data_IF_525460207247
#
_entry.id   IF_525460207247
#
_cell.length_a   1.000
_cell.length_b   1.000
_cell.length_c   1.000
_cell.angle_alpha   90.00
_cell.angle_beta   90.00
_cell.angle_gamma   90.00
#
_symmetry.space_group_name_H-M   'P 1'
#
loop_
_entity.id
_entity.type
_entity.pdbx_description
1 polymer ?
#
# COMPACT_ATOMS: atom_id res chain seq x y z
N UNK A 1 -21.24 -7.94 6.97
CA UNK A 1 -20.15 -7.44 6.28
C UNK A 1 -19.51 -9.24 5.64
N UNK A 2 -19.42 -9.92 4.22
CA UNK A 2 -19.12 -11.05 3.79
C UNK A 2 -17.38 -10.60 4.54
N UNK A 3 -17.15 -11.87 5.57
CA UNK A 3 -15.53 -12.12 5.92
C UNK A 3 -14.37 -12.47 4.30
N UNK A 4 -13.83 -11.36 4.22
CA UNK A 4 -13.11 -11.73 2.99
C UNK A 4 -11.82 -12.16 3.87
N UNK A 5 -11.08 -13.14 3.38
CA UNK A 5 -10.05 -13.70 3.39
C UNK A 5 -8.72 -12.76 3.46
N UNK A 6 -7.79 -12.61 3.90
CA UNK A 6 -6.73 -11.81 4.32
C UNK A 6 -5.32 -11.84 4.15
N UNK A 7 -4.53 -11.78 3.03
CA UNK A 7 -3.29 -12.68 2.82
C UNK A 7 -2.27 -11.96 4.35
N UNK A 8 -1.66 -12.35 5.39
CA UNK A 8 -0.88 -12.36 5.89
C UNK A 8 0.57 -12.66 6.16
N UNK A 9 1.84 -12.11 6.17
CA UNK A 9 3.31 -12.90 6.10
C UNK A 9 3.35 -12.85 7.75
N UNK A 10 3.97 -13.75 8.63
CA UNK A 10 4.37 -13.70 10.01
C UNK A 10 5.36 -13.90 10.08
N UNK A 11 6.66 -13.42 11.35
CA UNK A 11 7.42 -13.91 11.58
C UNK A 11 7.47 -13.67 13.21
N UNK A 12 8.76 -14.58 14.07
CA UNK A 12 8.31 -14.80 15.20
C UNK A 12 9.35 -13.74 15.71
N UNK A 13 10.41 -13.24 15.12
CA UNK A 13 11.16 -12.06 15.12
C UNK A 13 11.29 -10.96 14.10
N UNK A 14 11.63 -9.62 14.22
CA UNK A 14 12.08 -8.55 13.50
C UNK A 14 13.24 -8.80 12.10
N UNK A 15 13.94 -9.81 13.10
CA UNK A 15 15.36 -10.21 11.92
C UNK A 15 14.97 -11.38 10.98
N UNK A 16 13.77 -12.02 11.43
CA UNK A 16 13.58 -13.51 10.77
C UNK A 16 13.84 -12.97 9.34
N UNK A 17 15.11 -13.90 8.31
CA UNK A 17 14.85 -14.11 7.24
C UNK A 17 14.13 -14.67 6.36
N UNK A 18 13.35 -15.54 6.90
CA UNK A 18 12.03 -16.09 6.01
C UNK A 18 10.76 -15.83 7.09
N UNK A 19 9.27 -15.91 6.47
CA UNK A 19 7.94 -15.25 7.15
C UNK A 19 7.15 -16.18 6.27
N UNK A 20 6.41 -16.24 7.50
CA UNK A 20 5.16 -17.79 6.69
C UNK A 20 4.04 -16.91 6.27
N UNK A 21 3.59 -17.17 5.11
CA UNK A 21 2.46 -16.24 4.46
C UNK A 21 1.18 -17.72 4.76
N UNK A 22 0.50 -16.96 5.43
CA UNK A 22 -1.16 -17.34 5.70
C UNK A 22 -1.98 -16.52 5.62
N UNK A 23 -3.04 -17.28 5.57
CA UNK A 23 -4.84 -16.16 5.62
C UNK A 23 -5.01 -16.16 7.16
N UNK A 24 -6.10 -14.89 7.20
CA UNK A 24 -6.23 -14.32 8.47
C UNK A 24 -7.74 -13.72 8.01
N UNK A 25 -8.64 -13.43 9.21
CA UNK A 25 -9.90 -12.32 8.78
C UNK A 25 -9.37 -10.99 9.36
N UNK A 26 -10.25 -10.25 9.34
CA UNK A 26 -10.70 -8.95 10.42
C UNK A 26 -11.35 -9.42 11.53
N UNK A 27 -11.72 -10.09 11.57
CA UNK A 27 -12.43 -10.74 12.99
C UNK A 27 -11.28 -11.29 13.87
N UNK A 28 -10.20 -12.42 13.25
CA UNK A 28 -9.42 -13.26 14.02
C UNK A 28 -8.00 -11.33 14.52
N UNK A 29 -7.63 -10.56 13.08
CA UNK A 29 -6.98 -9.99 13.49
C UNK A 29 -7.26 -8.91 14.68
N UNK A 30 -8.87 -8.70 14.31
CA UNK A 30 -8.94 -7.52 15.31
C UNK A 30 -9.27 -8.21 17.19
N UNK A 31 -9.47 -9.69 17.29
CA UNK A 31 -9.36 -10.29 18.47
C UNK A 31 -8.26 -10.13 19.10
N UNK A 32 -6.82 -10.18 18.26
CA UNK A 32 -5.54 -10.55 18.49
C UNK A 32 -5.11 -9.07 18.71
N UNK A 33 -6.08 -8.06 18.53
CA UNK A 33 -5.67 -6.24 18.79
C UNK A 33 -6.38 -6.26 20.19
N UNK A 34 -7.37 -7.53 20.62
CA UNK A 34 -7.96 -7.40 21.88
C UNK A 34 -7.20 -8.05 23.21
N UNK A 35 -6.15 -8.83 22.20
CA UNK A 35 -5.33 -10.10 23.12
C UNK A 35 -3.89 -9.50 23.07
N UNK A 36 -3.10 -7.91 23.91
CA UNK A 36 -1.64 -7.84 23.12
C UNK A 36 -1.14 -8.53 24.23
N UNK A 37 0.09 -9.06 23.71
CA UNK A 37 1.40 -9.52 24.17
C UNK A 37 1.80 -8.48 25.59
N UNK A 38 1.93 -9.24 26.59
CA UNK A 38 2.40 -8.37 27.84
C UNK A 38 3.65 -8.88 28.03
N UNK A 39 4.68 -7.63 27.73
CA UNK A 39 6.23 -7.88 27.81
C UNK A 39 6.26 -7.41 29.55
N UNK A 40 6.80 -8.21 30.16
CA UNK A 40 7.44 -8.75 31.54
C UNK A 40 8.21 -7.29 31.71
N UNK A 41 8.11 -6.27 31.93
CA UNK A 41 8.74 -4.90 32.04
C UNK A 41 8.05 -3.53 32.44
N UNK A 42 8.11 -2.77 33.09
CA UNK A 42 7.21 -1.94 33.39
C UNK A 42 8.20 -0.34 32.48
N UNK A 43 7.17 0.64 32.37
CA UNK A 43 7.63 1.74 31.89
C UNK A 43 8.94 2.27 32.37
N UNK A 44 9.81 2.58 33.47
CA UNK A 44 10.48 3.00 34.55
C UNK A 44 11.42 2.17 33.29
N UNK A 45 11.55 0.96 33.57
CA UNK A 45 12.64 0.13 33.65
C UNK A 45 12.25 -0.16 32.33
N UNK A 46 11.81 0.16 31.30
CA UNK A 46 11.79 0.04 29.62
C UNK A 46 12.50 1.75 29.41
N UNK A 47 12.16 3.00 29.96
CA UNK A 47 12.71 3.83 29.52
C UNK A 47 14.02 3.93 29.95
N UNK A 48 14.33 3.24 30.94
CA UNK A 48 16.39 3.54 31.18
C UNK A 48 16.83 2.58 30.19
N UNK A 49 16.01 1.56 29.31
CA UNK A 49 16.71 0.56 28.50
C UNK A 49 17.65 1.86 27.52
N UNK A 50 18.62 0.81 26.93
CA UNK A 50 19.12 1.47 25.37
C UNK A 50 18.36 1.06 24.53
N UNK A 51 18.05 1.89 23.75
CA UNK A 51 17.80 1.77 21.91
C UNK A 51 17.42 0.20 21.80
N UNK A 52 18.76 -0.40 21.68
CA UNK A 52 18.62 -1.86 21.20
C UNK A 52 18.33 -2.76 22.24
N UNK A 53 18.59 -2.58 23.56
CA UNK A 53 17.53 -3.08 24.33
C UNK A 53 15.87 -3.23 24.54
N UNK A 54 15.61 -2.04 23.84
CA UNK A 54 14.09 -1.56 23.82
C UNK A 54 13.57 -2.42 22.57
N UNK A 55 14.41 -2.47 21.65
CA UNK A 55 14.15 -2.67 20.15
C UNK A 55 14.10 -4.57 20.55
N UNK A 56 15.02 -5.00 21.48
CA UNK A 56 14.49 -6.09 21.09
C UNK A 56 13.37 -6.75 22.07
N UNK A 57 13.31 -6.25 23.36
CA UNK A 57 12.16 -6.20 24.36
C UNK A 57 10.72 -5.96 23.55
N UNK A 58 10.40 -5.49 22.26
CA UNK A 58 9.36 -5.17 21.96
C UNK A 58 9.12 -5.87 20.46
N UNK A 59 10.22 -6.82 20.59
CA UNK A 59 10.04 -8.03 19.21
C UNK A 59 9.27 -9.04 20.07
N UNK A 60 8.27 -9.00 20.25
CA UNK A 60 7.39 -10.37 20.32
C UNK A 60 6.56 -10.59 19.04
N UNK A 61 7.88 -10.66 17.60
CA UNK A 61 7.20 -10.87 16.64
C UNK A 61 6.38 -9.89 15.92
N UNK A 62 6.16 -10.38 14.21
CA UNK A 62 5.21 -9.18 13.84
C UNK A 62 4.43 -9.90 12.33
N UNK A 63 4.05 -8.69 12.23
CA UNK A 63 3.61 -9.35 10.35
C UNK A 63 3.23 -8.43 9.54
N UNK A 64 3.58 -8.63 8.08
CA UNK A 64 3.21 -7.81 6.72
C UNK A 64 2.03 -8.24 6.54
N UNK A 65 1.17 -7.11 6.43
CA UNK A 65 -0.60 -7.56 5.85
C UNK A 65 -0.66 -7.20 4.74
N UNK A 66 -0.07 -8.65 4.07
CA UNK A 66 0.33 -8.88 2.61
C UNK A 66 0.77 -10.49 2.49
N UNK A 67 1.13 -10.98 1.55
CA UNK A 67 2.01 -12.01 0.95
C UNK A 67 2.93 -11.48 0.24
N UNK A 68 4.20 -12.23 1.00
CA UNK A 68 5.42 -12.32 0.43
C UNK A 68 6.17 -13.34 -0.46
N UNK A 69 6.75 -12.89 -1.48
CA UNK A 69 7.56 -14.11 -2.55
C UNK A 69 8.75 -14.50 -1.91
N UNK A 70 8.48 -15.78 -2.02
CA UNK A 70 9.40 -16.71 -1.14
C UNK A 70 8.91 -16.50 0.08
N UNK A 71 8.53 -16.25 1.09
CA UNK A 71 8.31 -15.84 2.28
C UNK A 71 9.62 -14.81 2.85
N UNK A 72 10.34 -13.63 1.86
CA UNK A 72 11.58 -13.00 2.09
C UNK A 72 10.85 -11.49 2.39
N UNK A 73 10.95 -11.00 3.16
CA UNK A 73 10.54 -9.60 3.68
C UNK A 73 12.04 -8.79 2.60
N UNK A 74 12.12 -8.01 1.49
CA UNK A 74 12.44 -7.43 1.15
C UNK A 74 12.21 -6.44 -0.57
N UNK A 75 12.97 -5.28 -0.67
CA UNK A 75 12.17 -4.47 -1.56
C UNK A 75 12.11 -5.44 -2.90
N UNK A 76 10.74 -5.45 -3.54
CA UNK A 76 10.14 -6.31 -4.72
C UNK A 76 9.64 -7.31 -4.53
N UNK A 77 9.97 -7.78 -2.99
CA UNK A 77 9.10 -9.22 -2.79
C UNK A 77 7.75 -9.60 -2.39
N UNK A 78 6.96 -8.23 -2.31
CA UNK A 78 5.47 -7.93 -1.70
C UNK A 78 4.87 -7.78 -2.98
N UNK A 79 4.17 -9.26 -3.28
CA UNK A 79 3.17 -9.63 -4.42
C UNK A 79 1.90 -8.68 -3.96
N UNK A 80 1.18 -8.76 -3.00
CA UNK A 80 -0.12 -8.03 -2.10
C UNK A 80 0.40 -7.22 -1.19
N UNK A 81 -1.13 -6.35 -0.97
CA UNK A 81 -1.15 -6.00 0.51
C UNK A 81 -2.57 -6.20 1.20
N UNK A 82 -3.31 -6.84 1.70
CA UNK A 82 -4.60 -6.86 1.94
C UNK A 82 -4.86 -6.14 2.73
N UNK A 83 -4.55 -5.16 3.66
CA UNK A 83 -4.68 -4.00 4.81
C UNK A 83 -3.76 -2.74 4.72
N UNK A 84 -3.98 -1.78 5.26
CA UNK A 84 -3.44 -0.49 5.15
C UNK A 84 -2.59 -0.70 6.84
N UNK A 85 -1.56 -0.39 7.16
CA UNK A 85 -1.47 -0.20 8.56
C UNK A 85 -0.30 0.79 8.42
N UNK A 86 -0.40 1.70 9.75
CA UNK A 86 -0.05 2.84 9.77
C UNK A 86 0.72 2.91 11.19
N UNK A 87 1.34 3.46 11.19
CA UNK A 87 2.36 3.94 12.46
C UNK A 87 2.28 5.51 12.66
N UNK A 88 1.75 5.61 14.05
CA UNK A 88 1.51 7.31 14.33
C UNK A 88 2.32 7.40 15.23
N UNK A 89 3.80 8.25 15.23
CA UNK A 89 4.34 8.45 16.37
C UNK A 89 4.75 9.37 16.93
N UNK A 90 4.49 10.86 16.39
CA UNK A 90 4.03 12.31 16.65
C UNK A 90 2.52 12.77 16.92
N UNK A 91 1.71 12.07 17.19
CA UNK A 91 0.21 12.94 17.84
C UNK A 91 0.48 14.07 18.83
N UNK A 92 -0.22 14.86 18.87
CA UNK A 92 0.05 16.05 19.80
C UNK A 92 -0.89 15.45 21.02
N UNK A 93 -0.76 15.84 22.56
CA UNK A 93 -0.95 15.33 23.47
C UNK A 93 -2.20 15.76 23.93
N UNK A 94 -2.67 16.65 23.38
CA UNK A 94 -3.93 17.40 23.08
C UNK A 94 -5.35 16.64 22.10
N UNK A 95 -4.56 15.87 21.28
CA UNK A 95 -5.74 14.95 20.43
C UNK A 95 -5.86 13.79 21.30
N UNK A 96 -7.69 13.42 21.29
CA UNK A 96 -8.11 12.23 21.19
C UNK A 96 -7.99 11.68 19.72
N UNK A 97 -7.02 11.18 19.43
CA UNK A 97 -6.83 9.84 18.26
C UNK A 97 -8.25 9.02 18.07
N UNK A 98 -8.79 8.10 19.04
CA UNK A 98 -10.04 7.24 18.41
C UNK A 98 -11.39 8.53 18.39
N UNK A 99 -11.63 9.20 19.02
CA UNK A 99 -12.52 10.52 18.58
C UNK A 99 -12.47 11.13 17.06
N UNK A 100 -10.99 11.49 16.88
CA UNK A 100 -10.74 12.00 15.67
C UNK A 100 -10.67 11.05 14.70
N UNK A 101 -10.69 9.98 14.62
CA UNK A 101 -10.62 8.99 13.68
C UNK A 101 -12.21 8.51 13.27
N UNK A 102 -12.56 8.45 14.45
CA UNK A 102 -14.50 8.66 14.17
C UNK A 102 -15.40 9.69 13.53
N UNK A 103 -14.99 10.76 13.08
CA UNK A 103 -15.28 11.63 13.00
C UNK A 103 -14.98 12.17 11.76
N UNK A 104 -13.36 12.08 11.19
CA UNK A 104 -12.73 12.07 9.77
C UNK A 104 -12.52 10.71 8.70
N UNK A 105 -12.85 10.16 9.47
CA UNK A 105 -12.62 8.49 8.87
C UNK A 105 -13.82 7.72 8.43
N UNK A 106 -13.85 7.73 6.99
CA UNK A 106 -15.45 7.16 6.78
C UNK A 106 -15.11 5.57 6.59
N UNK A 107 -14.93 4.92 6.78
CA UNK A 107 -14.24 3.67 6.45
C UNK A 107 -14.03 2.72 7.56
N UNK A 108 -13.76 1.53 7.48
CA UNK A 108 -13.75 0.53 8.31
C UNK A 108 -11.97 0.44 8.93
N UNK A 109 -12.18 0.68 10.17
CA UNK A 109 -10.66 0.79 10.44
C UNK A 109 -10.49 -0.11 12.26
N UNK A 110 -9.30 -0.48 12.53
CA UNK A 110 -9.38 -0.58 13.79
C UNK A 110 -7.66 0.19 14.29
N UNK A 111 -7.88 0.98 15.19
CA UNK A 111 -6.61 1.80 16.09
C UNK A 111 -6.03 1.15 17.64
N UNK A 112 -4.87 0.74 17.96
CA UNK A 112 -4.82 0.45 18.93
C UNK A 112 -2.89 1.29 19.30
N UNK A 113 -2.75 1.35 20.76
CA UNK A 113 -1.45 1.83 21.34
C UNK A 113 -0.19 1.05 21.01
N UNK A 114 0.69 1.47 20.56
CA UNK A 114 1.83 0.70 20.50
C UNK A 114 2.80 0.30 22.33
N UNK A 115 3.64 -0.86 22.26
CA UNK A 115 4.19 -0.34 23.67
C UNK A 115 4.72 0.41 24.00
N UNK A 116 5.47 1.41 23.54
CA UNK A 116 5.70 2.63 23.96
C UNK A 116 4.78 3.73 23.68
N UNK A 117 3.47 3.36 24.01
CA UNK A 117 2.38 4.77 24.37
C UNK A 117 2.77 4.96 25.52
N UNK A 118 2.51 6.72 25.88
CA UNK A 118 2.65 7.29 27.13
C UNK A 118 1.63 8.38 26.39
N UNK A 119 0.55 8.77 28.00
CA UNK A 119 -0.21 9.45 27.63
C UNK A 119 0.32 11.32 27.10
N UNK A 120 1.93 11.73 27.37
CA UNK A 120 2.98 12.34 27.12
C UNK A 120 3.41 12.34 25.92
N UNK A 121 3.24 11.51 24.93
CA UNK A 121 3.58 10.55 24.12
C UNK A 121 3.09 9.44 22.97
N UNK A 122 2.02 9.72 22.69
CA UNK A 122 0.89 9.33 22.24
C UNK A 122 1.68 8.60 21.06
N UNK A 123 1.64 7.18 20.66
CA UNK A 123 1.84 6.15 20.03
C UNK A 123 0.84 5.68 19.58
N UNK A 124 0.19 5.23 18.56
CA UNK A 124 -0.60 4.01 17.70
C UNK A 124 -0.35 3.76 16.62
N UNK A 125 -0.60 2.43 16.49
CA UNK A 125 -0.58 2.10 15.13
C UNK A 125 -2.60 1.48 14.65
N UNK A 126 -3.05 2.27 13.30
CA UNK A 126 -3.86 2.42 12.36
C UNK A 126 -3.83 1.20 12.03
N UNK A 127 -5.03 -0.02 11.53
CA UNK A 127 -5.13 -1.14 10.25
C UNK A 127 -6.23 -0.62 9.74
N UNK A 128 -6.32 -0.09 8.26
CA UNK A 128 -7.55 0.09 7.90
C UNK A 128 -7.43 -0.88 6.49
N UNK A 129 -8.85 -1.89 6.75
CA UNK A 129 -9.25 -3.16 6.19
C UNK A 129 -9.77 -2.18 4.47
N UNK A 130 -9.04 -3.18 3.37
CA UNK A 130 -9.47 -3.18 1.70
C UNK A 130 -10.76 -4.52 1.41
N UNK A 131 -10.79 -3.45 0.69
CA UNK A 131 -11.68 -4.53 0.07
C UNK A 131 -11.45 -5.53 -1.00
N UNK A 132 -10.02 -5.14 -1.26
CA UNK A 132 -9.38 -5.90 -2.16
C UNK A 132 -8.13 -6.13 -2.31
N UNK A 133 -7.45 -6.50 -2.56
CA UNK A 133 -5.45 -7.15 -2.37
C UNK A 133 -5.27 -5.63 -3.51
N UNK A 134 -4.36 -5.09 -2.86
CA UNK A 134 -3.55 -4.10 -3.70
C UNK A 134 -2.35 -4.29 -4.07
N UNK A 135 -1.77 -4.26 -5.24
CA UNK A 135 0.15 -4.24 -5.22
C UNK A 135 0.83 -3.30 -4.68
N UNK A 136 2.29 -3.56 -4.58
CA UNK A 136 3.01 -3.01 -3.81
C UNK A 136 2.83 -1.25 -4.11
N UNK A 137 2.96 -0.77 -5.07
CA UNK A 137 2.62 0.94 -5.67
C UNK A 137 1.45 0.93 -5.19
N UNK A 138 0.56 0.46 -5.46
CA UNK A 138 -1.20 1.03 -5.12
C UNK A 138 -0.84 1.10 -3.62
N UNK A 139 -0.54 -0.05 -3.02
CA UNK A 139 -0.19 0.73 -1.28
C UNK A 139 0.38 1.85 -1.18
N UNK A 140 1.47 2.26 -1.54
CA UNK A 140 2.08 3.34 -1.28
C UNK A 140 1.00 4.87 -1.41
N UNK A 141 0.82 4.80 -2.62
CA UNK A 141 -0.57 5.65 -3.33
C UNK A 141 -1.87 5.86 -2.17
N UNK A 142 -2.50 4.55 -2.02
CA UNK A 142 -3.42 4.49 -0.98
C UNK A 142 -3.54 5.05 0.08
N UNK A 143 -2.00 4.27 1.07
CA UNK A 143 -1.85 4.62 2.37
C UNK A 143 -1.94 5.81 2.40
N UNK A 144 -1.00 6.84 1.67
CA UNK A 144 -0.62 8.09 1.97
C UNK A 144 -1.69 9.07 1.68
N UNK A 145 -2.62 8.71 0.67
CA UNK A 145 -4.12 9.55 0.88
C UNK A 145 -4.94 8.82 1.85
N UNK A 146 -4.85 7.98 2.66
CA UNK A 146 -6.07 7.82 3.62
C UNK A 146 -5.03 8.45 4.67
N UNK A 147 -3.64 8.20 5.06
CA UNK A 147 -3.03 8.66 6.09
C UNK A 147 -3.04 10.66 5.71
N UNK A 148 -3.21 10.83 4.55
CA UNK A 148 -3.50 12.59 4.36
C UNK A 148 -5.47 12.99 4.57
N UNK A 149 -6.24 12.25 4.26
CA UNK A 149 -7.78 12.41 4.86
C UNK A 149 -7.32 12.59 6.78
N UNK A 150 -6.49 11.73 7.55
CA UNK A 150 -6.49 11.51 8.96
C UNK A 150 -5.35 12.81 9.51
N UNK A 151 -4.45 13.33 8.96
CA UNK A 151 -3.94 14.36 9.17
C UNK A 151 -3.40 15.26 7.78
N UNK A 152 -3.80 16.19 7.48
CA UNK A 152 -3.34 16.75 6.16
C UNK A 152 -1.94 17.36 5.81
N UNK A 153 -1.06 17.27 6.91
CA UNK A 153 0.09 17.23 6.59
C UNK A 153 0.98 16.49 6.43
N UNK A 154 0.74 15.13 7.37
CA UNK A 154 1.29 13.53 7.65
C UNK A 154 2.21 14.07 8.49
N UNK A 155 2.37 14.77 9.47
CA UNK A 155 2.97 15.35 10.11
C UNK A 155 2.94 13.86 11.61
N UNK A 156 1.63 13.11 11.63
CA UNK A 156 1.51 12.55 12.78
C UNK A 156 2.43 10.88 12.48
N UNK A 157 2.44 10.78 11.16
CA UNK A 157 3.04 9.50 10.58
C UNK A 157 4.89 9.29 11.15
N UNK A 158 4.61 7.89 11.65
CA UNK A 158 6.43 7.20 11.09
C UNK A 158 6.29 7.42 9.59
N UNK A 159 7.58 8.17 8.80
CA UNK A 159 7.78 8.12 7.33
C UNK A 159 7.66 6.80 6.85
N UNK A 160 8.16 5.93 7.03
CA UNK A 160 8.45 4.78 6.76
C UNK A 160 7.24 3.77 6.46
N UNK A 161 6.62 4.24 7.13
CA UNK A 161 4.81 3.21 7.25
C UNK A 161 4.40 3.09 6.28
N UNK A 162 4.13 4.03 4.59
CA UNK A 162 3.89 3.93 3.59
C UNK A 162 5.23 3.07 2.85
N UNK A 163 6.22 2.78 3.21
CA UNK A 163 7.08 1.22 2.86
C UNK A 163 5.84 -0.06 2.29
N UNK A 164 5.73 -0.93 1.30
CA UNK A 164 5.01 -1.64 1.26
C UNK A 164 5.74 -3.04 2.08
N UNK A 165 7.12 -3.21 2.39
CA UNK A 165 7.66 -4.16 3.22
C UNK A 165 7.79 -4.07 4.35
N UNK A 166 7.17 -2.78 5.12
CA UNK A 166 6.84 -2.48 6.08
C UNK A 166 6.31 -3.54 7.24
N UNK A 167 7.40 -4.12 7.82
CA UNK A 167 6.63 -5.40 9.02
C UNK A 167 6.09 -4.36 10.03
N UNK A 168 5.15 -4.28 10.82
CA UNK A 168 4.55 -4.09 12.44
C UNK A 168 4.45 -5.37 13.18
N UNK A 169 4.98 -4.60 14.16
CA UNK A 169 4.90 -5.59 15.40
C UNK A 169 3.72 -6.30 15.75
N UNK A 170 3.36 -7.03 16.67
CA UNK A 170 2.29 -7.82 16.88
C UNK A 170 1.70 -6.84 17.96
N UNK A 171 0.47 -6.29 18.83
CA UNK A 171 -0.20 -5.90 19.46
C UNK A 171 0.70 -6.09 21.08
N UNK A 172 1.23 -5.32 21.69
CA UNK A 172 2.17 -5.51 23.48
C UNK A 172 1.77 -4.58 23.79
N UNK A 173 1.82 -4.93 25.12
CA UNK A 173 2.13 -3.81 26.31
C UNK A 173 2.85 -4.01 27.16
N UNK A 174 3.23 -3.15 27.86
CA UNK A 174 3.99 -3.28 29.12
C UNK A 174 3.37 -3.63 30.43
N UNK A 175 3.77 -4.21 31.33
CA UNK A 175 3.13 -4.74 32.75
C UNK A 175 2.28 -3.58 33.19
N UNK A 176 2.55 -2.54 33.09
CA UNK A 176 1.80 -0.93 33.31
C UNK A 176 1.50 0.03 32.43
N UNK A 177 1.85 -0.60 30.95
CA UNK A 177 1.25 0.04 30.36
C UNK A 177 0.02 0.50 29.86
N UNK A 178 -0.46 1.08 29.50
CA UNK A 178 -1.58 1.64 28.90
C UNK A 178 -2.13 1.50 28.03
N UNK A 179 -3.04 0.70 27.35
CA UNK A 179 -3.21 -0.18 26.54
C UNK A 179 -4.39 0.14 25.85
N UNK A 180 -4.63 0.76 24.31
CA UNK A 180 -6.10 1.07 24.00
C UNK A 180 -6.41 0.30 22.65
N UNK A 181 -7.80 -0.21 22.69
CA UNK A 181 -8.31 -0.42 21.20
C UNK A 181 -9.35 0.27 21.22
N UNK A 182 -9.46 0.50 19.44
CA UNK A 182 -11.01 0.91 19.49
C UNK A 182 -11.00 0.60 18.00
N UNK A 183 -11.87 0.65 17.72
CA UNK A 183 -12.36 -0.16 16.37
C UNK A 183 -13.71 0.85 16.00
N UNK A 184 -13.72 1.12 14.31
CA UNK A 184 -14.84 1.84 14.00
C UNK A 184 -16.63 1.25 14.03
N UNK A 185 -17.35 1.53 13.81
CA UNK A 185 -18.66 1.19 14.35
C UNK A 185 -19.39 1.48 13.10
N UNK A 186 -20.50 1.12 12.34
CA UNK A 186 -21.47 1.19 11.21
C UNK A 186 -20.18 1.82 10.02
N UNK A 187 -18.96 1.39 9.86
CA UNK A 187 -18.42 2.19 8.38
C UNK A 187 -18.15 1.36 7.29
N UNK A 188 -18.04 0.92 6.27
CA UNK A 188 -17.53 0.35 5.30
C UNK A 188 -16.30 -0.18 5.10
N UNK A 189 -15.53 -0.94 4.60
CA UNK A 189 -14.67 -1.63 4.41
C UNK A 189 -14.03 -0.70 2.98
N UNK A 190 -12.61 -0.56 3.44
CA UNK A 190 -12.06 0.78 2.06
C UNK A 190 -12.40 0.10 0.94
N UNK A 191 -12.72 0.89 -0.31
CA UNK A 191 -12.00 0.19 -1.50
C UNK A 191 -11.22 1.16 -1.87
N UNK A 192 -9.74 0.55 -2.01
CA UNK A 192 -8.51 1.50 -2.55
C UNK A 192 -9.00 2.14 -4.13
N UNK A 193 -10.08 1.08 -4.85
CA UNK A 193 -9.72 2.75 -6.24
C UNK A 193 -10.54 4.26 -6.10
N UNK A 194 -11.32 4.04 -5.19
CA UNK A 194 -11.71 5.06 -5.00
C UNK A 194 -10.50 6.36 -4.55
N UNK A 195 -9.33 5.54 -3.64
CA UNK A 195 -8.16 6.24 -3.46
C UNK A 195 -7.70 6.56 -4.29
N UNK A 196 -7.41 5.79 -5.56
CA UNK A 196 -6.39 5.91 -6.40
C UNK A 196 -7.61 6.75 -8.02
N UNK A 197 -8.20 6.49 -7.64
CA UNK A 197 -9.17 7.71 -8.62
C UNK A 197 -8.87 9.33 -7.94
N UNK A 198 -8.51 9.87 -7.32
CA UNK A 198 -8.26 10.96 -6.28
C UNK A 198 -7.15 11.56 -7.20
N UNK A 199 -6.13 10.39 -8.11
CA UNK A 199 -4.82 11.22 -8.31
C UNK A 199 -4.86 11.58 -10.33
N UNK A 200 -4.77 12.21 -10.12
CA UNK A 200 -4.87 12.23 -12.09
C UNK A 200 -4.11 11.19 -12.81
N UNK A 201 -2.75 10.72 -12.38
CA UNK A 201 -2.19 9.71 -12.31
C UNK A 201 -1.27 9.22 -10.83
N UNK A 202 -2.10 8.05 -10.18
CA UNK A 202 -1.22 7.47 -9.20
C UNK A 202 -0.20 7.02 -9.38
N UNK A 203 0.12 6.56 -10.48
CA UNK A 203 1.81 5.88 -11.00
C UNK A 203 2.65 7.20 -10.94
N UNK A 204 2.42 8.31 -10.51
CA UNK A 204 3.17 9.38 -10.97
C UNK A 204 3.84 9.70 -9.07
N UNK A 205 4.78 8.90 -8.75
CA UNK A 205 4.78 8.69 -7.39
C UNK A 205 5.25 10.62 -7.26
N UNK A 206 5.40 11.28 -8.05
CA UNK A 206 5.81 12.23 -7.71
C UNK A 206 4.62 13.85 -7.20
N UNK A 207 3.41 12.88 -7.17
CA UNK A 207 2.36 13.31 -7.19
C UNK A 207 1.59 12.98 -5.80
N UNK A 208 2.20 12.12 -4.98
CA UNK A 208 2.15 11.34 -3.47
C UNK A 208 2.21 12.48 -2.91
N UNK A 209 1.05 12.46 -1.67
CA UNK A 209 1.22 13.24 -0.40
C UNK A 209 2.41 12.90 0.18
N UNK A 210 2.98 13.87 0.92
CA UNK A 210 4.69 13.93 1.60
C UNK A 210 5.60 13.08 1.13
N UNK A 211 5.51 12.61 -0.30
CA UNK A 211 6.91 12.06 -0.73
C UNK A 211 7.59 13.20 -1.27
N UNK A 212 9.31 13.15 -0.58
CA UNK A 212 10.49 14.12 -1.15
C UNK A 212 10.43 13.48 -2.89
N UNK A 213 11.59 14.77 -2.93
CA UNK A 213 12.16 14.14 -4.19
C UNK A 213 12.89 13.14 -4.71
N UNK A 214 14.03 12.77 -3.63
CA UNK A 214 14.65 11.73 -3.46
C UNK A 214 13.98 10.10 -2.85
N UNK A 215 13.00 10.71 -2.72
CA UNK A 215 12.14 9.49 -2.58
C UNK A 215 11.46 8.90 -3.79
N UNK A 216 10.85 9.89 -4.38
CA UNK A 216 10.41 10.04 -5.91
C UNK A 216 11.33 9.36 -6.69
N UNK A 217 12.40 10.04 -6.45
CA UNK A 217 14.07 9.62 -7.66
C UNK A 217 14.06 8.39 -7.31
N UNK A 218 13.82 7.29 -5.79
CA UNK A 218 14.43 6.37 -5.69
C UNK A 218 12.82 5.03 -6.37
N UNK A 219 12.27 5.71 -5.96
CA UNK A 219 10.86 5.04 -6.15
C UNK A 219 11.35 4.61 -7.87
N UNK A 220 11.25 6.14 -8.79
CA UNK A 220 11.49 5.74 -9.98
C UNK A 220 12.97 4.92 -10.18
N UNK A 221 13.70 4.74 -9.72
CA UNK A 221 15.16 3.80 -10.22
C UNK A 221 14.83 2.45 -9.46
N UNK A 222 13.84 2.40 -8.86
CA UNK A 222 13.96 1.09 -8.42
C UNK A 222 12.58 0.11 -9.54
N UNK A 223 11.62 0.88 -10.17
CA UNK A 223 10.67 0.96 -10.74
C UNK A 223 11.29 1.35 -12.18
N UNK A 224 12.12 0.97 -12.45
CA UNK A 224 13.02 0.74 -13.56
C UNK A 224 11.92 -0.68 -14.50
N UNK A 225 11.16 -0.68 -14.62
CA UNK A 225 10.66 -1.18 -15.78
C UNK A 225 12.06 -1.12 -17.06
N UNK A 226 11.96 -2.12 -17.41
CA UNK A 226 13.07 -2.44 -18.18
C UNK A 226 12.35 -1.70 -19.29
N UNK A 227 13.58 -0.70 -20.08
CA UNK A 227 13.10 -0.16 -21.27
C UNK A 227 12.95 -1.20 -22.27
N UNK A 228 11.67 -1.18 -22.60
CA UNK A 228 10.93 -1.96 -23.79
C UNK A 228 11.92 -1.87 -24.62
N UNK A 229 12.83 -1.05 -25.12
CA UNK A 229 13.35 -0.63 -26.33
C UNK A 229 14.72 -1.77 -26.05
N UNK A 230 14.99 -2.12 -24.87
CA UNK A 230 16.42 -2.97 -24.50
C UNK A 230 16.59 -4.18 -24.57
N UNK A 231 15.22 -4.98 -25.05
CA UNK A 231 15.30 -6.07 -25.38
C UNK A 231 15.35 -6.50 -26.57
N UNK A 232 16.10 -7.41 -26.24
CA UNK A 232 16.64 -8.73 -27.16
C UNK A 232 15.75 -8.73 -28.50
N UNK A 233 16.18 -9.12 -29.76
CA UNK A 233 15.68 -9.83 -30.80
C UNK A 233 13.92 -8.95 -31.04
N UNK A 234 13.30 -9.01 -31.72
CA UNK A 234 11.81 -8.86 -32.27
C UNK A 234 10.95 -7.72 -30.93
N UNK A 235 10.67 -8.30 -30.04
CA UNK A 235 10.17 -7.74 -28.75
C UNK A 235 10.58 -6.08 -28.53
N UNK A 236 12.02 -5.95 -28.73
CA UNK A 236 12.94 -4.60 -28.90
C UNK A 236 12.24 -3.68 -29.89
N UNK A 237 12.70 -4.78 -30.87
CA UNK A 237 12.64 -4.09 -32.19
C UNK A 237 11.35 -3.67 -32.10
N UNK A 238 10.34 -3.86 -31.81
CA UNK A 238 9.13 -3.84 -32.12
C UNK A 238 8.31 -2.45 -30.89
N UNK A 239 8.94 -2.39 -30.00
CA UNK A 239 8.67 -1.19 -28.71
C UNK A 239 9.93 0.19 -29.41
N UNK A 240 10.71 -0.38 -29.92
CA UNK A 240 11.56 0.72 -30.80
C UNK A 240 10.63 1.91 -31.89
N UNK A 241 10.14 0.02 -32.44
CA UNK A 241 9.45 0.99 -33.96
C UNK A 241 8.47 2.12 -33.71
N UNK A 242 7.21 1.42 -32.51
CA UNK A 242 6.03 1.28 -31.59
C UNK A 242 6.25 1.73 -30.41
N UNK A 243 6.14 3.59 -30.16
CA UNK A 243 5.68 4.10 -29.18
C UNK A 243 4.45 4.01 -28.90
N UNK A 244 3.90 3.51 -27.55
CA UNK A 244 2.64 3.26 -27.43
C UNK A 244 1.43 4.08 -28.06
N UNK A 245 1.45 5.41 -28.59
CA UNK A 245 0.45 6.29 -29.33
C UNK A 245 0.48 5.53 -30.17
N UNK A 246 1.66 5.52 -31.10
CA UNK A 246 2.41 4.88 -32.53
C UNK A 246 1.55 3.39 -32.33
N UNK A 247 1.74 2.59 -31.82
CA UNK A 247 1.00 0.91 -31.90
C UNK A 247 -0.63 1.02 -31.65
N UNK A 248 -1.06 2.27 -30.91
CA UNK A 248 -2.60 1.96 -30.77
C UNK A 248 -2.86 2.64 -31.83
N UNK A 249 -2.70 3.92 -32.62
CA UNK A 249 -2.74 4.02 -33.75
C UNK A 249 -2.88 3.09 -34.84
N UNK A 250 -1.55 2.37 -35.02
CA UNK A 250 -1.65 1.17 -36.06
C UNK A 250 -2.42 0.15 -36.19
N UNK A 251 -2.59 -0.57 -34.89
CA UNK A 251 -2.62 -1.68 -34.53
C UNK A 251 -3.98 -1.85 -33.86
N UNK A 252 -4.86 -0.56 -33.10
CA UNK A 252 -5.59 -1.05 -32.16
C UNK A 252 -6.20 0.11 -31.72
N UNK A 253 -6.66 1.11 -33.21
CA UNK A 253 -7.30 1.85 -33.56
C UNK A 253 -8.71 1.72 -33.40
N UNK A 254 -9.48 0.23 -33.61
CA UNK A 254 -10.63 -0.13 -33.26
C UNK A 254 -10.81 0.17 -31.45
N UNK A 255 -10.26 -0.57 -30.85
CA UNK A 255 -9.54 -0.77 -29.64
C UNK A 255 -9.60 0.32 -28.68
N UNK A 256 -8.96 0.94 -29.09
CA UNK A 256 -8.83 2.49 -28.52
C UNK A 256 -8.99 3.66 -29.13
N UNK A 257 -9.86 4.59 -28.19
CA UNK A 257 -9.65 6.19 -29.05
C UNK A 257 -9.13 7.07 -28.08
N UNK A 258 -8.43 8.28 -28.70
CA UNK A 258 -8.19 9.51 -27.58
C UNK A 258 -8.86 9.60 -26.38
N UNK A 259 -8.22 9.90 -25.60
CA UNK A 259 -8.99 10.08 -24.18
C UNK A 259 -9.59 11.88 -24.49
N UNK A 260 -10.03 12.12 -23.69
CA UNK A 260 -10.40 13.83 -22.72
C UNK A 260 -9.44 13.91 -22.77
N UNK A 261 -8.24 13.63 -21.38
CA UNK A 261 -7.29 13.78 -20.86
C UNK A 261 -5.74 13.52 -21.55
N UNK A 262 -4.77 14.65 -21.08
CA UNK A 262 -3.95 14.07 -22.22
C UNK A 262 -3.39 12.64 -21.44
N UNK A 263 -2.65 12.11 -22.60
CA UNK A 263 -1.55 10.79 -22.37
C UNK A 263 -2.74 9.82 -21.89
N UNK A 264 -3.73 9.71 -22.15
CA UNK A 264 -4.90 8.60 -21.92
C UNK A 264 -5.80 8.36 -23.36
N UNK A 265 -6.23 7.67 -23.20
CA UNK A 265 -7.06 6.53 -23.98
C UNK A 265 -8.24 6.12 -23.53
N UNK A 266 -9.50 5.88 -24.44
CA UNK A 266 -10.79 5.23 -24.02
C UNK A 266 -10.86 4.03 -24.51
N UNK A 267 -10.87 3.03 -23.81
CA UNK A 267 -11.22 1.47 -24.58
C UNK A 267 -12.65 1.03 -24.92
N UNK A 268 -12.61 1.28 -26.38
CA UNK A 268 -14.25 1.27 -26.68
C UNK A 268 -15.26 0.25 -26.82
N UNK A 269 -14.85 -0.82 -26.34
CA UNK A 269 -15.61 -2.09 -25.59
C UNK A 269 -16.39 -1.56 -24.07
N UNK A 270 -15.39 -0.89 -23.64
CA UNK A 270 -15.88 -0.17 -21.95
C UNK A 270 -16.77 0.99 -21.57
N UNK A 271 -17.41 0.88 -20.42
CA UNK A 271 -18.30 1.59 -20.15
C UNK A 271 -17.79 3.45 -20.31
N UNK A 272 -16.74 3.33 -19.45
CA UNK A 272 -15.75 4.34 -18.42
C UNK A 272 -14.32 4.80 -19.80
N UNK A 273 -14.53 6.47 -19.86
CA UNK A 273 -14.07 7.09 -20.46
C UNK A 273 -12.25 6.91 -20.02
N UNK A 274 -11.05 7.35 -20.67
CA UNK A 274 -9.44 7.78 -20.14
C UNK A 274 -9.31 6.63 -19.42
N UNK A 275 -9.73 5.27 -19.46
CA UNK A 275 -9.28 4.09 -18.41
C UNK A 275 -7.74 3.70 -19.13
N UNK A 276 -7.48 3.99 -20.10
CA UNK A 276 -6.24 3.63 -20.42
C UNK A 276 -4.96 4.56 -20.14
N UNK A 277 -3.80 4.65 -19.49
CA UNK A 277 -2.78 5.59 -19.05
C UNK A 277 -1.74 5.17 -19.65
N UNK A 278 -1.18 6.13 -20.19
CA UNK A 278 0.02 6.32 -21.00
C UNK A 278 1.66 6.94 -20.15
N UNK A 279 2.34 6.11 -19.93
CA UNK A 279 3.72 6.65 -19.05
C UNK A 279 4.80 6.36 -19.71
N UNK A 280 5.84 6.82 -18.91
CA UNK A 280 7.00 6.45 -19.44
C UNK A 280 7.67 7.00 -20.45
N UNK A 281 6.94 8.00 -20.71
CA UNK A 281 7.80 8.76 -22.59
C UNK A 281 6.86 7.88 -23.63
N UNK A 282 5.73 7.21 -23.24
CA UNK A 282 4.80 6.73 -24.28
C UNK A 282 5.51 5.54 -24.16
N UNK A 283 5.90 4.98 -23.47
CA UNK A 283 6.70 3.21 -23.70
C UNK A 283 6.26 2.19 -22.77
N UNK A 284 5.25 2.64 -21.72
CA UNK A 284 4.12 1.94 -20.48
C UNK A 284 2.28 2.25 -21.18
N UNK A 285 1.62 1.22 -21.15
CA UNK A 285 0.35 1.73 -20.63
C UNK A 285 -0.06 0.55 -19.54
N UNK A 286 -0.98 1.42 -18.71
CA UNK A 286 -1.69 0.30 -18.16
C UNK A 286 -3.27 1.01 -17.48
N UNK A 287 -4.08 0.36 -18.06
CA UNK A 287 -5.14 0.18 -18.14
C UNK A 287 -6.12 0.19 -16.36
N UNK A 288 -7.00 1.69 -16.07
CA UNK A 288 -7.76 1.06 -14.84
C UNK A 288 -9.02 0.37 -15.52
N UNK A 289 -8.99 -0.14 -16.31
CA UNK A 289 -10.70 0.15 -16.56
C UNK A 289 -11.46 -1.45 -16.47
N UNK A 290 -12.27 -1.93 -15.14
CA UNK A 290 -12.33 -3.35 -15.21
C UNK A 290 -12.46 -3.96 -16.06
N UNK A 291 -13.26 -4.23 -17.41
CA UNK A 291 -13.18 -4.71 -18.39
C UNK A 291 -12.65 -4.65 -19.77
N UNK A 292 -11.58 -3.60 -19.93
CA UNK A 292 -10.80 -3.49 -20.60
C UNK A 292 -9.78 -5.05 -20.21
N UNK A 293 -9.10 -6.17 -21.44
CA UNK A 293 -8.59 -6.94 -21.42
C UNK A 293 -7.03 -6.60 -20.55
N UNK A 294 -6.34 -5.79 -21.18
CA UNK A 294 -5.05 -4.80 -20.44
C UNK A 294 -5.18 -4.72 -18.90
N UNK A 295 -6.43 -4.62 -18.42
CA UNK A 295 -6.65 -4.10 -16.89
C UNK A 295 -6.27 -5.11 -15.49
N UNK A 296 -5.15 -6.20 -16.20
CA UNK A 296 -4.74 -7.09 -15.67
C UNK A 296 -4.02 -7.17 -14.08
N UNK A 297 -3.79 -5.65 -13.91
CA UNK A 297 -2.89 -5.37 -12.89
C UNK A 297 -1.61 -5.00 -12.93
N UNK A 298 -1.03 -4.91 -14.95
CA UNK A 298 -0.11 -4.95 -14.51
C UNK A 298 0.21 -3.71 -16.05
N UNK A 299 1.66 -3.20 -16.11
CA UNK A 299 2.07 -2.18 -16.99
C UNK A 299 2.56 -2.76 -18.41
N UNK A 300 1.71 -2.72 -19.38
CA UNK A 300 2.09 -3.16 -20.27
C UNK A 300 3.12 -2.25 -21.99
N UNK A 301 3.97 -3.28 -22.05
CA UNK A 301 4.73 -2.34 -23.43
C UNK A 301 4.16 -2.22 -24.59
N UNK A 302 4.54 -2.00 -25.73
CA UNK A 302 3.45 -1.57 -26.49
C UNK A 302 2.92 -3.13 -27.65
N UNK A 303 4.54 -3.71 -27.14
CA UNK A 303 4.11 -5.32 -27.95
C UNK A 303 3.17 -6.12 -26.90
N UNK A 304 2.90 -6.04 -26.01
CA UNK A 304 2.39 -6.57 -24.89
C UNK A 304 0.91 -6.17 -25.15
N UNK A 305 0.61 -5.11 -24.82
CA UNK A 305 -0.78 -4.23 -25.22
C UNK A 305 -1.50 -4.66 -26.61
N UNK A 306 -0.88 -4.91 -28.06
CA UNK A 306 -1.15 -5.12 -28.86
C UNK A 306 -1.14 -6.59 -28.76
N UNK A 307 -0.73 -7.31 -28.18
CA UNK A 307 -0.53 -9.15 -27.69
C UNK A 307 -1.98 -9.34 -27.32
N UNK A 308 -2.07 -8.67 -26.46
CA UNK A 308 -3.16 -8.61 -25.21
C UNK A 308 -4.63 -8.48 -26.12
N UNK A 309 -4.66 -7.92 -26.87
CA UNK A 309 -6.19 -7.26 -27.84
C UNK A 309 -6.16 -7.93 -28.64
N UNK A 310 -5.09 -8.18 -29.38
CA UNK A 310 -5.54 -8.96 -30.92
C UNK A 310 -5.36 -10.85 -30.78
N UNK A 311 -4.61 -10.84 -30.10
CA UNK A 311 -4.33 -12.23 -29.80
C UNK A 311 -4.63 -13.06 -28.48
N UNK A 312 -4.88 -12.31 -27.19
CA UNK A 312 -4.76 -13.01 -25.75
C UNK A 312 -3.73 -13.21 -25.48
#
# INVERSE_FOLDING_TARGET
MKNRELKIATATTRTSSHWTNTHTTLQDLTARAYEPTIVNCTKDEYKKMTKAERDKRKDVGGFVGGHLKHGRRRKGHILTRSLITLDLDNIPENVDLPAALADTVPYAWLAHTTLSHLDTNQRWRIWVWLHRDVAADEYGAVARRVAQDINPGLAWFDPTTFEPERFFYWPATLQDGDYHVHVSTQKEILNPDNYLNRYDTWQDVTTWPGITPEQAKAFQATGKLDDPRDKPGMLGAFNRAYPIPTAIKTFLADVYKPGTTKDRYTYTGGSSSNGLIIYNQGHYAYSQHATDPAADGHSHAAFDLVRIHRFG
#
